data_IF_146692309630
#
_entry.id   IF_146692309630
#
_cell.length_a   1.000
_cell.length_b   1.000
_cell.length_c   1.000
_cell.angle_alpha   90.00
_cell.angle_beta   90.00
_cell.angle_gamma   90.00
#
_symmetry.space_group_name_H-M   'P 1'
#
loop_
_entity.id
_entity.type
_entity.pdbx_description
1 polymer ?
#
# COMPACT_ATOMS: atom_id res chain seq x y z
N UNK A 1 11.56 -9.42 -14.47
CA UNK A 1 10.47 -8.06 -14.40
C UNK A 1 10.21 -7.50 -12.73
N UNK A 2 10.63 -6.64 -11.72
CA UNK A 2 10.49 -6.08 -10.87
C UNK A 2 9.26 -5.63 -10.37
N UNK A 3 8.49 -6.31 -9.41
CA UNK A 3 7.15 -6.10 -8.76
C UNK A 3 7.29 -4.67 -8.16
N UNK A 4 5.99 -3.78 -8.10
CA UNK A 4 6.16 -2.67 -7.38
C UNK A 4 5.33 -2.49 -6.04
N UNK A 5 5.66 -1.85 -5.29
CA UNK A 5 4.50 -2.05 -4.00
C UNK A 5 4.05 0.00 -3.96
N UNK A 6 3.11 0.47 -3.67
CA UNK A 6 3.03 1.93 -3.54
C UNK A 6 2.19 2.31 -2.17
N UNK A 7 3.42 3.03 -1.81
CA UNK A 7 3.30 3.64 -0.28
C UNK A 7 2.75 5.05 -0.20
N UNK A 8 0.81 4.93 0.15
CA UNK A 8 0.44 6.92 0.46
C UNK A 8 0.14 6.92 1.81
N UNK A 9 0.94 8.31 1.62
CA UNK A 9 1.16 8.69 3.56
C UNK A 9 1.29 10.12 3.30
N UNK A 10 0.71 10.85 3.58
CA UNK A 10 0.89 12.48 4.16
C UNK A 10 2.58 12.75 4.51
N UNK A 11 2.65 11.93 5.29
CA UNK A 11 3.88 12.22 6.23
C UNK A 11 5.27 12.13 4.86
N UNK A 12 5.89 12.90 5.02
CA UNK A 12 7.29 12.88 3.91
C UNK A 12 8.38 11.80 4.84
N UNK A 13 8.32 11.79 5.67
CA UNK A 13 9.36 10.87 6.02
C UNK A 13 9.12 9.88 6.69
N UNK A 14 7.71 8.75 6.67
CA UNK A 14 7.03 7.84 5.77
C UNK A 14 8.13 6.94 4.77
N UNK A 15 8.63 8.06 3.93
CA UNK A 15 9.29 7.58 2.88
C UNK A 15 11.01 6.72 3.15
N UNK A 16 11.49 8.21 3.81
CA UNK A 16 12.57 7.55 4.29
C UNK A 16 12.52 6.22 5.63
N UNK A 17 11.28 6.20 6.27
CA UNK A 17 11.33 5.07 7.30
C UNK A 17 11.10 3.83 6.56
N UNK A 18 10.32 3.74 5.18
CA UNK A 18 9.82 2.66 4.58
C UNK A 18 11.44 2.09 3.88
N UNK A 19 12.22 2.92 3.47
CA UNK A 19 13.76 2.29 2.74
C UNK A 19 14.76 2.10 3.17
N UNK A 20 14.56 2.86 4.59
CA UNK A 20 15.42 2.20 5.51
C UNK A 20 15.20 0.53 5.87
N UNK A 21 13.71 0.58 6.28
CA UNK A 21 13.36 -0.31 6.93
C UNK A 21 13.49 -1.88 5.66
N UNK A 22 13.40 -1.20 4.65
CA UNK A 22 13.23 -2.51 3.51
C UNK A 22 14.56 -2.44 2.57
N UNK A 23 15.34 -1.97 3.02
CA UNK A 23 17.47 -1.29 2.42
C UNK A 23 17.57 -2.85 1.48
N UNK A 24 17.22 -3.97 2.48
CA UNK A 24 18.01 -4.63 1.87
C UNK A 24 17.21 -5.14 0.15
N UNK A 25 15.81 -5.64 0.66
CA UNK A 25 15.15 -6.33 -0.53
C UNK A 25 15.43 -5.12 -1.88
N UNK A 26 15.19 -3.47 -1.52
CA UNK A 26 15.27 -2.82 -2.43
C UNK A 26 16.60 -2.59 -3.16
N UNK A 27 17.57 -2.75 -2.56
CA UNK A 27 19.78 -3.14 -2.79
C UNK A 27 19.25 -4.40 -4.06
N UNK A 28 18.79 -5.27 -3.14
CA UNK A 28 19.06 -6.61 -4.00
C UNK A 28 17.35 -6.66 -4.97
N UNK A 29 16.84 -5.50 -5.65
CA UNK A 29 15.91 -5.46 -6.37
C UNK A 29 14.73 -6.63 -6.26
N UNK A 30 14.00 -6.87 -5.08
CA UNK A 30 13.35 -8.02 -4.74
C UNK A 30 12.49 -7.29 -5.24
N UNK A 31 11.62 -6.48 -5.20
CA UNK A 31 10.76 -5.19 -5.53
C UNK A 31 11.09 -3.75 -5.51
N UNK A 32 10.06 -2.90 -5.82
CA UNK A 32 10.49 -1.57 -5.96
C UNK A 32 9.17 -0.54 -5.13
N UNK A 33 9.39 0.18 -4.79
CA UNK A 33 8.33 1.18 -3.60
C UNK A 33 8.43 2.64 -4.16
N UNK A 34 7.48 2.78 -4.39
CA UNK A 34 6.82 4.14 -5.50
C UNK A 34 6.11 5.19 -3.97
N UNK A 35 6.09 6.03 -3.52
CA UNK A 35 5.47 6.95 -2.51
C UNK A 35 4.64 8.09 -3.45
N UNK A 36 3.04 7.78 -2.91
CA UNK A 36 2.39 8.92 -2.84
C UNK A 36 2.50 10.01 -1.80
N UNK A 37 2.38 11.04 -1.47
CA UNK A 37 2.17 11.66 -0.42
C UNK A 37 0.58 12.17 -0.02
N UNK A 38 -0.08 11.66 -1.30
CA UNK A 38 -1.51 12.02 -1.17
C UNK A 38 -2.69 11.28 -1.81
N UNK A 39 -3.76 11.46 -1.50
CA UNK A 39 -4.78 10.66 -2.19
C UNK A 39 -4.90 10.40 -3.47
N UNK A 40 -4.56 12.06 -3.91
CA UNK A 40 -4.86 12.64 -5.09
C UNK A 40 -3.58 12.03 -5.72
N UNK A 41 -2.36 12.01 -5.72
CA UNK A 41 -1.35 11.93 -5.83
C UNK A 41 -1.30 10.48 -6.78
N UNK A 42 -1.78 9.22 -5.22
CA UNK A 42 -2.15 8.20 -5.56
C UNK A 42 -2.90 8.15 -6.89
N UNK A 43 -4.16 8.70 -7.00
CA UNK A 43 -5.10 8.45 -8.01
C UNK A 43 -3.86 8.85 -9.84
N UNK A 44 -3.16 9.71 -9.10
CA UNK A 44 -2.56 10.12 -10.41
C UNK A 44 -1.28 9.34 -10.74
N UNK A 45 -0.57 8.72 -9.99
CA UNK A 45 0.13 7.30 -10.57
C UNK A 45 -0.22 6.47 -10.60
N UNK A 46 -1.63 5.87 -10.51
CA UNK A 46 -2.55 5.13 -10.69
C UNK A 46 -2.63 4.74 -12.35
N UNK A 47 -3.38 6.61 -12.37
CA UNK A 47 -3.21 7.06 -14.23
C UNK A 47 -2.20 7.29 -15.14
N UNK A 48 -1.10 7.14 -14.42
CA UNK A 48 0.21 7.06 -15.52
C UNK A 48 1.02 5.96 -15.58
N UNK A 49 0.27 4.72 -14.70
CA UNK A 49 0.74 3.93 -14.63
C UNK A 49 -0.36 2.48 -15.46
N UNK A 50 -1.28 2.86 -16.23
CA UNK A 50 -2.03 2.02 -16.87
C UNK A 50 -1.30 0.61 -16.70
N UNK A 51 -2.55 -0.20 -16.82
CA UNK A 51 -2.29 -1.58 -17.46
C UNK A 51 -0.43 -2.18 -17.02
N UNK A 52 -0.26 -1.48 -15.37
CA UNK A 52 1.14 -2.00 -15.35
C UNK A 52 0.49 -3.49 -14.16
N UNK A 53 0.98 -4.55 -14.63
CA UNK A 53 0.67 -6.00 -14.10
C UNK A 53 2.02 -6.10 -12.90
N UNK A 54 2.48 -4.69 -12.48
CA UNK A 54 3.86 -5.09 -11.73
C UNK A 54 3.51 -4.59 -10.51
N UNK A 55 2.37 -3.41 -10.25
CA UNK A 55 1.94 -3.26 -8.89
C UNK A 55 1.09 -4.14 -8.54
N UNK A 56 1.58 -4.70 -7.17
CA UNK A 56 0.76 -5.73 -6.68
C UNK A 56 0.09 -5.45 -5.43
N UNK A 57 0.56 -4.22 -4.81
CA UNK A 57 0.28 -3.68 -3.36
C UNK A 57 0.14 -2.66 -3.26
N UNK A 58 -1.15 -1.91 -2.54
CA UNK A 58 -0.76 -0.34 -2.20
C UNK A 58 -0.84 -0.47 -0.86
N UNK A 59 -0.42 0.06 -0.03
CA UNK A 59 -0.10 0.45 1.41
C UNK A 59 -0.62 2.19 1.64
N UNK A 60 -1.44 1.94 2.48
CA UNK A 60 -2.25 3.68 2.34
C UNK A 60 -2.42 3.62 4.37
N UNK A 61 -2.23 4.95 4.57
CA UNK A 61 -2.30 5.74 5.75
C UNK A 61 -3.98 6.06 5.29
N UNK A 62 -4.91 5.82 6.31
CA UNK A 62 -6.48 6.60 6.41
C UNK A 62 -6.45 7.71 6.75
N UNK A 63 -5.65 8.11 7.81
CA UNK A 63 -5.70 9.85 8.11
C UNK A 63 -4.77 10.76 7.50
N UNK A 64 -5.24 11.00 6.15
CA UNK A 64 -4.93 11.82 5.35
C UNK A 64 -5.76 13.62 5.24
N UNK A 65 -5.22 14.54 5.07
CA UNK A 65 -5.78 15.48 4.93
C UNK A 65 -6.43 15.55 3.76
N UNK A 66 -7.90 16.19 3.28
CA UNK A 66 -8.40 15.89 2.23
C UNK A 66 -9.17 14.39 1.81
N UNK A 67 -8.70 13.92 1.12
CA UNK A 67 -9.33 12.61 1.32
C UNK A 67 -8.73 11.59 1.81
N UNK A 68 -9.49 11.05 2.64
CA UNK A 68 -8.82 9.58 3.36
C UNK A 68 -8.48 8.60 2.59
N UNK A 69 -7.65 7.95 3.48
CA UNK A 69 -7.26 6.50 2.86
C UNK A 69 -8.55 5.10 2.72
N UNK A 70 -9.91 5.49 3.33
CA UNK A 70 -10.86 4.51 3.31
C UNK A 70 -12.01 5.21 2.09
N UNK A 71 -11.57 6.57 1.83
CA UNK A 71 -12.45 7.38 0.45
C UNK A 71 -11.51 6.95 -0.13
N UNK A 72 -10.49 6.99 -0.41
CA UNK A 72 -9.45 6.55 -1.73
C UNK A 72 -9.57 4.64 -2.18
N UNK A 73 -10.08 4.40 -1.22
CA UNK A 73 -9.93 2.99 -1.46
C UNK A 73 -10.77 2.70 -2.69
N UNK A 74 -12.43 3.01 -2.70
CA UNK A 74 -13.29 2.69 -3.77
C UNK A 74 -13.04 2.98 -5.26
N UNK A 75 -12.17 4.19 -5.63
CA UNK A 75 -11.43 5.13 -6.38
C UNK A 75 -10.40 3.92 -7.11
N UNK A 76 -9.42 3.35 -5.71
CA UNK A 76 -8.51 2.20 -6.41
C UNK A 76 -9.17 1.29 -6.94
N UNK A 77 -9.92 0.65 -6.28
CA UNK A 77 -10.93 -0.59 -6.83
C UNK A 77 -11.65 -0.21 -8.13
N UNK A 78 -12.31 0.91 -8.33
CA UNK A 78 -12.88 0.97 -9.43
C UNK A 78 -11.34 0.84 -10.98
N UNK A 79 -10.47 1.62 -10.69
CA UNK A 79 -9.39 1.30 -11.67
C UNK A 79 -8.70 0.00 -11.52
N UNK A 80 -8.54 -0.55 -10.36
CA UNK A 80 -7.94 -1.87 -10.22
C UNK A 80 -8.18 -2.82 -9.35
N UNK A 81 -9.60 -3.29 -9.74
CA UNK A 81 -9.84 -4.59 -9.36
C UNK A 81 -9.38 -5.34 -7.93
N UNK A 82 -8.95 -5.69 -8.51
CA UNK A 82 -7.97 -7.52 -8.30
C UNK A 82 -6.84 -6.53 -7.35
N UNK A 83 -6.58 -5.08 -7.34
CA UNK A 83 -5.75 -4.68 -6.35
C UNK A 83 -5.36 -5.05 -5.21
N UNK A 84 -4.85 -5.75 -4.20
CA UNK A 84 -4.78 -5.36 -3.16
C UNK A 84 -4.40 -4.60 -1.97
N UNK A 85 -4.85 -3.65 -1.14
CA UNK A 85 -4.55 -2.35 -0.65
C UNK A 85 -5.02 -2.95 0.82
N UNK A 86 -3.85 -2.59 1.61
CA UNK A 86 -3.72 -2.63 2.94
C UNK A 86 -3.76 -1.15 3.13
N UNK A 87 -4.84 -1.19 4.36
CA UNK A 87 -4.68 0.73 5.15
C UNK A 87 -3.83 0.32 6.44
N UNK A 88 -3.13 1.65 6.82
CA UNK A 88 -2.48 1.70 7.99
C UNK A 88 -3.66 2.91 9.20
N UNK A 89 -3.21 2.87 10.24
CA UNK A 89 -4.02 3.77 10.72
C UNK A 89 -3.48 3.65 12.66
N UNK A 90 -3.39 5.22 12.88
CA UNK A 90 -3.05 4.96 14.34
C UNK A 90 -4.34 4.27 15.47
N UNK A 91 -5.27 4.19 14.48
CA UNK A 91 -6.79 3.92 15.55
C UNK A 91 -7.50 2.86 14.91
N UNK A 92 -6.63 1.65 15.69
CA UNK A 92 -7.62 0.06 15.63
C UNK A 92 -8.52 0.11 15.82
N UNK A 93 -9.49 0.19 16.29
CA UNK A 93 -10.80 0.18 16.81
C UNK A 93 -11.79 0.04 15.78
N UNK A 94 -12.84 -1.05 16.85
CA UNK A 94 -13.42 -2.24 16.03
C UNK A 94 -14.39 -0.76 15.45
N UNK A 95 -14.95 0.31 14.88
CA UNK A 95 -15.50 0.81 13.61
C UNK A 95 -14.51 1.09 13.00
N UNK A 96 -13.19 1.69 13.14
CA UNK A 96 -12.40 1.84 11.89
C UNK A 96 -12.04 0.63 11.10
N UNK A 97 -12.16 -0.35 12.02
CA UNK A 97 -11.98 -1.85 11.20
C UNK A 97 -13.21 -2.34 10.43
N UNK A 98 -14.13 -1.71 10.97
CA UNK A 98 -15.56 -2.48 9.84
C UNK A 98 -15.60 -1.42 8.46
N UNK A 99 -15.29 -0.23 9.00
CA UNK A 99 -15.31 0.66 7.72
C UNK A 99 -14.37 0.32 6.86
N UNK A 100 -13.05 0.03 7.24
CA UNK A 100 -11.80 -0.11 5.87
C UNK A 100 -12.25 -1.57 5.38
N UNK A 101 -12.56 -2.72 5.85
CA UNK A 101 -12.80 -3.68 5.28
C UNK A 101 -14.23 -3.90 4.64
N UNK A 102 -15.31 -3.07 5.08
CA UNK A 102 -16.24 -2.31 4.13
C UNK A 102 -16.42 -1.48 2.68
N UNK A 103 -15.05 -1.02 2.79
CA UNK A 103 -15.15 -0.31 1.47
C UNK A 103 -13.63 -1.27 1.10
N UNK A 104 -13.41 -2.51 1.30
CA UNK A 104 -12.57 -3.31 0.27
C UNK A 104 -11.13 -3.79 0.38
N UNK A 105 -10.69 -3.17 2.01
CA UNK A 105 -9.72 -3.09 2.57
C UNK A 105 -9.35 -4.74 2.44
N UNK A 106 -8.02 -5.44 1.88
CA UNK A 106 -6.97 -6.55 2.14
C UNK A 106 -6.61 -6.47 3.54
N UNK A 107 -6.84 -5.57 3.95
CA UNK A 107 -5.95 -5.91 5.46
C UNK A 107 -5.89 -4.68 6.05
N UNK A 108 -5.53 -4.15 7.64
CA UNK A 108 -5.36 -2.91 8.24
C UNK A 108 -4.52 -3.42 9.21
N UNK A 109 -3.50 -2.70 9.33
CA UNK A 109 -2.37 -2.44 10.30
C UNK A 109 -2.48 -1.51 10.96
N UNK A 110 -1.99 -1.42 12.76
CA UNK A 110 -2.15 -0.18 13.44
C UNK A 110 -0.42 0.40 13.34
N UNK A 111 -0.52 1.24 13.77
CA UNK A 111 0.99 2.24 14.24
C UNK A 111 1.14 1.87 15.81
N UNK A 112 2.41 1.65 16.06
CA UNK A 112 3.79 1.56 15.35
C UNK A 112 3.59 0.46 14.32
N UNK A 113 4.08 0.38 13.37
CA UNK A 113 4.02 -1.11 12.18
C UNK A 113 4.97 -1.86 12.42
N UNK A 114 4.49 -3.24 12.58
CA UNK A 114 5.46 -3.82 12.89
C UNK A 114 5.50 -4.73 11.40
N UNK A 115 7.06 -4.30 11.17
CA UNK A 115 7.95 -4.18 10.01
C UNK A 115 8.46 -5.45 9.69
N UNK A 116 8.70 -6.75 10.78
CA UNK A 116 9.15 -7.78 10.58
C UNK A 116 7.62 -8.91 9.52
N UNK A 117 6.55 -8.59 10.72
CA UNK A 117 5.50 -9.22 10.03
C UNK A 117 5.09 -8.54 8.45
N UNK A 118 5.28 -6.91 8.28
CA UNK A 118 4.89 -6.66 7.39
C UNK A 118 5.60 -7.40 6.14
N UNK A 119 7.10 -7.49 6.28
CA UNK A 119 7.71 -7.60 5.12
C UNK A 119 7.64 -9.23 4.99
N UNK A 120 7.19 -10.00 5.42
CA UNK A 120 6.38 -11.94 5.67
C UNK A 120 5.51 -11.41 4.07
N UNK A 121 4.46 -10.54 5.26
CA UNK A 121 3.31 -10.54 4.07
C UNK A 121 3.67 -9.90 2.69
N UNK A 122 4.58 -9.55 2.84
CA UNK A 122 4.84 -8.60 1.15
C UNK A 122 5.42 -9.58 0.78
N UNK A 123 6.35 -10.38 0.87
CA UNK A 123 7.36 -11.50 1.00
C UNK A 123 6.37 -12.54 -0.25
N UNK A 124 5.50 -13.08 0.86
CA UNK A 124 4.72 -14.30 0.46
C UNK A 124 3.78 -13.45 -0.94
N UNK A 125 3.53 -12.09 -1.31
CA UNK A 125 2.66 -11.90 -1.98
C UNK A 125 3.23 -11.47 -3.60
N UNK A 126 5.15 -11.22 -3.43
CA UNK A 126 6.26 -11.33 -4.12
C UNK A 126 6.40 -12.87 -4.58
N UNK A 127 6.91 -13.43 -3.83
CA UNK A 127 6.65 -14.88 -4.44
C UNK A 127 5.42 -15.59 -5.07
N UNK A 128 4.00 -15.21 -4.60
CA UNK A 128 3.05 -15.91 -5.43
C UNK A 128 2.91 -14.98 -6.70
N UNK A 129 3.28 -13.80 -6.88
CA UNK A 129 2.83 -12.92 -8.34
C UNK A 129 4.29 -13.87 -9.09
N UNK A 130 5.61 -14.03 -8.41
CA UNK A 130 6.48 -14.99 -9.05
C UNK A 130 5.93 -16.58 -9.74
N UNK A 131 5.05 -16.95 -9.07
CA UNK A 131 4.65 -18.16 -9.11
C UNK A 131 3.94 -18.70 -9.79
N UNK A 132 2.71 -17.44 -10.05
CA UNK A 132 1.62 -17.83 -10.10
C UNK A 132 0.47 -16.89 -11.42
N UNK A 133 1.41 -15.65 -11.36
CA UNK A 133 1.15 -14.80 -12.02
C UNK A 133 -0.22 -13.86 -11.45
#
# INVERSE_FOLDING_TARGET
MTVRILVVDDETDVEMLFRQQFRRELRDQRFKMDFAFSANNAIAFLAATPDSDDLILILSDINMPGMTGIELLPKIKAARPTLPVILITAYGDAETRRRAFEAGASGLLTKPIDFPILKNDIEQRVSAWEHGG
#
